data_IF_848778044016
#
_entry.id   IF_848778044016
#
_cell.length_a   1.000
_cell.length_b   1.000
_cell.length_c   1.000
_cell.angle_alpha   90.00
_cell.angle_beta   90.00
_cell.angle_gamma   90.00
#
_symmetry.space_group_name_H-M   'P 1'
#
loop_
_entity.id
_entity.type
_entity.pdbx_description
1 polymer ?
#
# COMPACT_ATOMS: atom_id res chain seq x y z
N UNK A 1 -47.94 86.08 49.61
CA UNK A 1 -48.43 84.94 48.67
C UNK A 1 -47.02 84.49 48.51
N UNK A 2 -46.47 83.45 48.10
CA UNK A 2 -45.16 82.93 47.98
C UNK A 2 -44.96 82.60 46.38
N UNK A 3 -44.03 82.83 45.79
CA UNK A 3 -43.25 83.04 44.27
C UNK A 3 -43.61 81.10 43.62
N UNK A 4 -43.97 81.36 42.62
CA UNK A 4 -43.98 79.92 41.93
C UNK A 4 -42.79 79.67 41.12
N UNK A 5 -41.91 78.54 41.32
CA UNK A 5 -40.46 78.43 41.09
C UNK A 5 -40.72 76.97 40.03
N UNK A 6 -40.93 77.40 38.49
CA UNK A 6 -41.17 76.18 37.58
C UNK A 6 -39.21 75.91 38.02
N UNK A 7 -39.59 73.85 37.91
CA UNK A 7 -38.69 73.72 37.42
C UNK A 7 -38.46 72.72 35.98
N UNK A 8 -37.00 73.17 35.41
CA UNK A 8 -36.97 72.50 34.27
C UNK A 8 -36.61 70.81 34.14
N UNK A 9 -37.29 70.26 33.25
CA UNK A 9 -36.90 68.73 33.06
C UNK A 9 -35.87 68.99 32.62
N UNK A 10 -34.41 67.90 33.49
CA UNK A 10 -33.16 67.65 33.02
C UNK A 10 -33.40 66.18 32.02
N UNK A 11 -32.55 66.55 31.07
CA UNK A 11 -32.36 65.49 29.53
C UNK A 11 -31.53 64.78 30.02
N UNK A 12 -31.43 63.12 30.30
CA UNK A 12 -30.88 61.97 30.63
C UNK A 12 -29.26 61.69 29.39
N UNK A 13 -28.09 61.71 30.01
CA UNK A 13 -27.15 61.56 29.31
C UNK A 13 -27.11 60.45 28.03
N UNK A 14 -27.01 60.37 27.13
CA UNK A 14 -26.98 59.32 26.01
C UNK A 14 -25.59 58.71 25.91
N UNK A 15 -25.15 57.87 26.21
CA UNK A 15 -23.68 57.02 26.01
C UNK A 15 -23.68 55.97 24.50
N UNK A 16 -22.79 56.96 24.04
CA UNK A 16 -22.06 56.59 22.80
C UNK A 16 -21.41 55.22 22.76
N UNK A 17 -21.83 54.09 22.49
CA UNK A 17 -21.19 52.37 22.54
C UNK A 17 -20.13 52.73 21.40
N UNK A 18 -18.49 52.80 21.30
CA UNK A 18 -18.26 53.08 20.36
C UNK A 18 -17.70 51.04 20.09
N UNK A 19 -17.90 50.50 19.08
CA UNK A 19 -17.26 49.42 19.19
C UNK A 19 -15.84 49.35 18.35
N UNK A 20 -15.00 48.38 19.21
CA UNK A 20 -13.51 48.61 18.67
C UNK A 20 -13.21 48.01 16.89
N UNK A 21 -12.60 48.50 16.13
CA UNK A 21 -12.35 48.07 15.53
C UNK A 21 -12.29 46.86 14.86
N UNK A 22 -12.49 46.17 14.05
CA UNK A 22 -12.27 44.28 14.24
C UNK A 22 -10.60 44.31 14.03
N UNK A 23 -9.92 43.50 14.97
CA UNK A 23 -8.77 43.45 14.63
C UNK A 23 -7.91 42.34 13.56
N UNK A 24 -7.56 42.66 12.80
CA UNK A 24 -6.86 42.07 11.94
C UNK A 24 -6.05 40.59 12.31
N UNK A 25 -6.21 39.41 12.87
CA UNK A 25 -4.65 38.74 13.29
C UNK A 25 -4.19 38.29 11.97
N UNK A 26 -2.78 39.13 11.54
CA UNK A 26 -2.04 38.55 10.39
C UNK A 26 -1.38 37.21 11.05
N UNK A 27 -1.65 36.08 10.88
CA UNK A 27 -0.89 34.73 11.33
C UNK A 27 0.31 34.63 10.60
N UNK A 28 1.48 34.84 11.03
CA UNK A 28 2.66 35.07 10.86
C UNK A 28 2.59 33.34 10.17
N UNK A 29 2.93 33.34 8.63
CA UNK A 29 3.57 32.31 7.83
C UNK A 29 3.83 31.07 8.96
N UNK A 30 3.21 29.80 9.05
CA UNK A 30 4.22 29.01 9.81
C UNK A 30 5.18 28.43 9.09
N UNK A 31 6.51 28.63 9.54
CA UNK A 31 7.61 28.22 8.94
C UNK A 31 7.38 26.79 8.95
N UNK A 32 7.16 26.14 7.72
CA UNK A 32 7.53 24.51 7.11
C UNK A 32 8.70 24.20 7.55
N UNK A 33 9.01 23.61 8.35
CA UNK A 33 10.44 23.47 9.26
C UNK A 33 10.64 21.98 7.79
N UNK A 34 11.98 22.80 6.93
CA UNK A 34 12.26 21.70 5.54
C UNK A 34 12.54 20.49 5.91
N UNK A 35 11.75 19.64 6.21
CA UNK A 35 11.87 17.93 6.49
C UNK A 35 13.30 17.42 6.02
N UNK A 36 14.47 17.63 6.44
CA UNK A 36 15.52 17.29 5.82
C UNK A 36 15.01 15.83 5.24
N UNK A 37 15.07 15.72 4.19
CA UNK A 37 14.62 14.24 3.26
C UNK A 37 15.39 13.50 3.73
N UNK A 38 15.08 12.22 4.95
CA UNK A 38 15.92 11.65 5.41
C UNK A 38 15.75 10.53 4.38
N UNK A 39 16.78 10.29 3.50
CA UNK A 39 16.77 9.22 2.92
C UNK A 39 16.65 7.77 3.08
N UNK A 40 15.84 7.55 1.83
CA UNK A 40 14.57 6.36 1.68
C UNK A 40 15.47 5.37 2.04
N UNK A 41 15.38 4.47 3.28
CA UNK A 41 16.17 3.18 3.26
C UNK A 41 15.67 2.29 1.95
N UNK A 42 16.76 2.05 1.30
CA UNK A 42 16.47 1.12 -0.01
C UNK A 42 17.57 -0.47 0.21
N UNK A 43 16.91 -1.46 -0.56
CA UNK A 43 17.89 -2.86 -0.50
C UNK A 43 16.65 -3.68 -1.75
N UNK A 44 18.59 -4.31 -1.94
CA UNK A 44 17.99 -5.32 -2.76
C UNK A 44 17.63 -6.77 -2.49
N UNK A 45 16.44 -6.97 -2.82
CA UNK A 45 15.96 -8.43 -2.24
C UNK A 45 16.18 -9.23 -3.67
N UNK A 46 16.65 -10.34 -3.86
CA UNK A 46 16.94 -11.75 -4.78
C UNK A 46 15.41 -12.81 -4.15
N UNK A 47 14.90 -12.76 -5.16
CA UNK A 47 13.58 -13.81 -5.23
C UNK A 47 14.01 -14.87 -5.73
N UNK A 48 13.64 -16.22 -5.10
CA UNK A 48 13.18 -17.06 -5.66
C UNK A 48 11.57 -17.85 -5.67
N UNK A 49 10.77 -17.91 -6.54
CA UNK A 49 9.86 -18.58 -6.32
C UNK A 49 9.16 -19.87 -7.28
N UNK A 50 9.00 -21.33 -6.50
CA UNK A 50 8.97 -22.51 -7.10
C UNK A 50 7.58 -22.94 -6.80
N UNK A 51 7.03 -23.83 -7.82
CA UNK A 51 6.16 -24.77 -7.14
C UNK A 51 6.37 -26.11 -7.15
N UNK A 52 6.50 -26.73 -6.14
CA UNK A 52 7.27 -28.30 -5.97
C UNK A 52 8.92 -28.03 -6.76
N UNK A 53 8.65 -28.88 -8.06
CA UNK A 53 10.55 -28.95 -8.64
C UNK A 53 10.17 -27.28 -9.35
N UNK A 54 9.16 -26.85 -9.49
CA UNK A 54 9.30 -26.05 -10.41
C UNK A 54 9.13 -24.69 -10.49
N UNK A 55 10.34 -23.96 -11.23
CA UNK A 55 10.47 -22.49 -11.08
C UNK A 55 10.00 -21.44 -11.88
N UNK A 56 9.06 -20.92 -11.10
CA UNK A 56 7.86 -20.01 -11.30
C UNK A 56 8.26 -18.74 -12.08
N UNK A 57 9.08 -18.45 -11.29
CA UNK A 57 10.26 -17.16 -11.40
C UNK A 57 11.68 -16.90 -10.35
N UNK A 58 12.78 -16.45 -10.98
CA UNK A 58 13.84 -15.95 -10.07
C UNK A 58 14.48 -14.37 -10.45
N UNK A 59 14.44 -13.30 -9.26
CA UNK A 59 15.01 -12.38 -10.03
C UNK A 59 15.43 -11.31 -8.70
N UNK A 60 16.02 -10.20 -8.75
CA UNK A 60 16.21 -8.95 -8.03
C UNK A 60 15.16 -8.00 -7.85
N UNK A 61 15.16 -7.53 -6.65
CA UNK A 61 13.81 -6.49 -6.93
C UNK A 61 14.54 -5.61 -6.01
N UNK A 62 14.66 -3.78 -6.24
CA UNK A 62 14.92 -3.29 -5.33
C UNK A 62 13.60 -2.90 -4.58
N UNK A 63 13.90 -2.64 -3.36
CA UNK A 63 12.74 -2.23 -2.14
C UNK A 63 13.04 -1.03 -1.65
N UNK A 64 12.22 0.23 -1.36
CA UNK A 64 12.55 1.22 -1.12
C UNK A 64 11.31 1.49 -0.45
N UNK A 65 11.69 3.08 0.90
CA UNK A 65 10.59 2.84 1.61
C UNK A 65 9.74 3.66 0.96
N UNK A 66 7.99 2.81 1.36
CA UNK A 66 7.14 3.72 0.13
C UNK A 66 7.04 3.35 -1.10
N UNK A 67 7.74 2.67 -1.55
CA UNK A 67 7.81 2.09 -2.89
C UNK A 67 7.77 0.36 -2.84
N UNK A 68 6.73 -0.09 -3.55
CA UNK A 68 6.37 -1.05 -3.81
C UNK A 68 7.43 -1.89 -5.11
N UNK A 69 7.90 -3.01 -5.23
CA UNK A 69 8.32 -4.03 -6.49
C UNK A 69 6.93 -4.96 -6.74
N UNK A 70 7.26 -4.89 -8.29
CA UNK A 70 6.48 -5.82 -8.44
C UNK A 70 6.91 -6.29 -9.74
N UNK A 71 6.57 -8.07 -9.85
CA UNK A 71 6.54 -8.48 -10.97
C UNK A 71 5.42 -9.13 -11.67
N UNK A 72 4.82 -9.04 -12.66
CA UNK A 72 4.19 -10.15 -13.30
C UNK A 72 4.05 -10.41 -14.79
N UNK A 73 3.80 -11.90 -14.80
CA UNK A 73 3.60 -12.75 -16.41
C UNK A 73 2.85 -13.41 -16.60
N UNK A 74 1.92 -13.18 -17.86
CA UNK A 74 0.72 -13.94 -18.24
C UNK A 74 1.35 -14.72 -19.03
N UNK A 75 0.25 -15.99 -19.41
CA UNK A 75 1.17 -17.03 -20.40
C UNK A 75 -0.38 -17.44 -21.14
N UNK A 76 -0.18 -17.38 -22.71
CA UNK A 76 -1.18 -18.33 -23.68
C UNK A 76 -0.59 -19.25 -24.04
N UNK A 77 -1.32 -20.76 -23.79
CA UNK A 77 -0.56 -21.56 -24.64
C UNK A 77 -2.26 -22.79 -25.28
N UNK A 78 -1.81 -23.05 -26.41
CA UNK A 78 -3.00 -24.27 -26.44
C UNK A 78 -3.36 -25.00 -25.46
N UNK A 79 -4.75 -25.68 -25.74
CA UNK A 79 -5.35 -26.41 -24.58
C UNK A 79 -5.16 -27.49 -24.93
N UNK A 80 -4.44 -28.47 -24.20
CA UNK A 80 -4.06 -30.39 -24.29
C UNK A 80 -4.78 -30.60 -24.92
N UNK A 81 -4.44 -31.56 -26.03
CA UNK A 81 -5.14 -32.77 -26.46
C UNK A 81 -5.73 -33.35 -26.21
N UNK A 82 -7.78 -33.33 -26.25
CA UNK A 82 -8.92 -34.16 -25.31
C UNK A 82 -9.14 -33.12 -24.43
N UNK A 83 -8.24 -32.35 -23.77
CA UNK A 83 -8.81 -31.04 -22.56
C UNK A 83 -10.39 -30.25 -22.90
N UNK A 84 -10.08 -29.90 -24.23
CA UNK A 84 -10.72 -29.00 -24.74
C UNK A 84 -12.48 -29.24 -25.20
N UNK A 85 -13.72 -28.93 -24.91
CA UNK A 85 -14.56 -28.78 -25.17
C UNK A 85 -14.12 -27.89 -26.66
N UNK A 86 -15.16 -27.86 -27.68
CA UNK A 86 -14.17 -27.75 -29.13
C UNK A 86 -14.87 -26.07 -29.55
N UNK A 87 -14.66 -25.18 -28.43
CA UNK A 87 -14.30 -23.58 -28.48
C UNK A 87 -13.57 -23.37 -27.84
N UNK A 88 -12.99 -24.00 -26.74
CA UNK A 88 -11.81 -23.33 -26.04
C UNK A 88 -10.73 -24.00 -26.76
N UNK A 89 -9.86 -22.63 -27.26
CA UNK A 89 -8.45 -23.23 -27.94
C UNK A 89 -7.03 -22.74 -27.40
N UNK A 90 -7.09 -21.69 -26.23
CA UNK A 90 -6.24 -21.91 -25.69
C UNK A 90 -6.17 -21.71 -24.13
N UNK A 91 -5.52 -21.99 -23.14
CA UNK A 91 -5.36 -21.33 -21.83
C UNK A 91 -4.51 -20.15 -21.12
N UNK A 92 -5.07 -19.58 -20.47
CA UNK A 92 -4.55 -18.37 -20.22
C UNK A 92 -3.86 -18.69 -18.46
N UNK A 93 -2.62 -18.62 -18.46
CA UNK A 93 -2.18 -18.58 -16.68
C UNK A 93 -1.40 -17.76 -16.64
N UNK A 94 -1.34 -16.97 -14.96
CA UNK A 94 -0.92 -15.39 -15.04
C UNK A 94 0.16 -15.77 -13.41
N UNK A 95 0.97 -15.44 -13.41
CA UNK A 95 2.15 -15.21 -12.13
C UNK A 95 2.06 -13.57 -11.59
N UNK A 96 1.85 -13.17 -10.34
CA UNK A 96 2.55 -11.74 -9.96
C UNK A 96 3.09 -12.26 -8.60
N UNK A 97 4.08 -11.22 -8.70
CA UNK A 97 5.07 -11.42 -7.20
C UNK A 97 4.45 -9.95 -7.17
N UNK A 98 4.92 -9.45 -5.60
CA UNK A 98 4.82 -8.15 -5.43
C UNK A 98 5.47 -8.35 -3.80
N UNK A 99 6.78 -6.89 -3.30
CA UNK A 99 6.89 -6.87 -2.09
C UNK A 99 6.57 -5.34 -1.96
N UNK A 100 5.94 -4.89 -1.02
CA UNK A 100 5.54 -4.01 -0.42
C UNK A 100 6.08 -3.50 1.20
N UNK A 101 6.60 -2.58 1.18
CA UNK A 101 7.87 -2.16 2.42
C UNK A 101 6.87 -1.59 3.31
N UNK A 102 6.52 -1.81 4.62
CA UNK A 102 5.91 -1.41 5.30
C UNK A 102 6.56 0.00 5.76
N UNK A 103 5.67 1.35 5.96
CA UNK A 103 6.23 2.17 6.37
C UNK A 103 6.22 2.19 7.94
N UNK A 104 7.32 2.37 8.47
CA UNK A 104 7.31 1.98 10.63
C UNK A 104 8.16 3.43 10.89
N UNK A 105 7.65 4.09 11.74
CA UNK A 105 8.16 5.34 11.96
C UNK A 105 9.47 5.43 12.90
N UNK A 106 9.77 3.98 13.66
CA UNK A 106 11.02 3.76 14.36
C UNK A 106 11.91 3.00 13.24
N UNK A 107 13.27 3.73 13.04
CA UNK A 107 14.47 3.26 12.03
C UNK A 107 14.52 1.73 12.27
N UNK A 108 14.46 1.48 13.60
CA UNK A 108 15.03 0.03 14.53
C UNK A 108 14.24 -1.29 13.42
N UNK A 109 13.47 -0.59 12.64
CA UNK A 109 11.96 -1.99 11.82
C UNK A 109 12.47 -1.54 10.50
N UNK A 110 13.10 -0.90 10.05
CA UNK A 110 13.73 -1.02 8.41
C UNK A 110 13.58 -2.76 8.35
N UNK A 111 12.59 -2.96 7.38
CA UNK A 111 12.94 -4.53 6.63
C UNK A 111 11.31 -5.36 6.94
N UNK A 112 10.48 -4.82 7.49
CA UNK A 112 8.72 -4.79 7.52
C UNK A 112 8.51 -4.87 5.84
N UNK A 113 8.38 -5.57 5.46
CA UNK A 113 7.41 -5.98 4.08
C UNK A 113 6.15 -6.91 3.86
N UNK A 114 5.44 -6.45 3.29
CA UNK A 114 4.63 -7.26 2.98
C UNK A 114 4.54 -8.19 1.44
N UNK A 115 4.68 -9.35 1.52
CA UNK A 115 4.56 -10.24 0.72
C UNK A 115 3.36 -10.18 -0.03
N UNK A 116 3.25 -10.78 -1.45
CA UNK A 116 1.88 -10.90 -1.97
C UNK A 116 2.44 -11.85 -3.24
N UNK A 117 2.07 -13.31 -3.37
CA UNK A 117 2.12 -14.27 -4.52
C UNK A 117 0.71 -14.37 -4.33
N UNK A 118 0.62 -14.58 -6.42
CA UNK A 118 -0.74 -14.09 -7.07
C UNK A 118 -0.42 -15.67 -7.82
N UNK A 119 -0.96 -17.08 -8.20
CA UNK A 119 -0.35 -17.59 -9.24
C UNK A 119 -1.39 -18.40 -10.03
N UNK A 120 -1.76 -18.22 -10.95
CA UNK A 120 -2.92 -19.10 -11.81
C UNK A 120 -2.53 -19.47 -12.68
N UNK A 121 -2.90 -21.35 -12.47
CA UNK A 121 -2.49 -22.44 -13.24
C UNK A 121 -3.61 -23.31 -13.71
N UNK A 122 -3.25 -24.17 -15.02
CA UNK A 122 -4.23 -25.03 -15.49
C UNK A 122 -5.09 -25.90 -13.82
N UNK A 123 -5.97 -26.12 -14.43
CA UNK A 123 -6.22 -27.51 -12.85
C UNK A 123 -5.80 -28.94 -12.86
N UNK A 124 -5.50 -29.74 -12.02
CA UNK A 124 -4.98 -31.38 -12.21
C UNK A 124 -6.28 -31.76 -12.42
N UNK A 125 -7.00 -31.74 -13.57
CA UNK A 125 -8.03 -32.56 -14.01
C UNK A 125 -7.60 -33.28 -15.27
N UNK A 126 -7.66 -34.47 -15.01
CA UNK A 126 -7.97 -35.29 -16.22
C UNK A 126 -9.28 -34.96 -16.97
N UNK A 127 -9.12 -34.11 -17.89
CA UNK A 127 -9.83 -33.65 -18.93
C UNK A 127 -11.58 -33.39 -19.01
N UNK A 128 -12.66 -34.65 -18.35
CA UNK A 128 -13.10 -34.91 -18.48
C UNK A 128 -14.46 -33.82 -17.02
N UNK A 129 -13.42 -33.06 -16.37
CA UNK A 129 -14.14 -32.02 -15.75
C UNK A 129 -14.33 -30.36 -15.89
N UNK A 130 -13.70 -30.18 -16.97
CA UNK A 130 -13.89 -29.19 -17.50
C UNK A 130 -11.61 -28.44 -17.17
N UNK A 131 -11.88 -27.72 -18.35
CA UNK A 131 -10.69 -26.43 -18.50
C UNK A 131 -10.50 -25.53 -17.40
N UNK A 132 -10.28 -25.89 -16.58
CA UNK A 132 -10.65 -25.28 -14.97
C UNK A 132 -9.79 -24.34 -14.79
N UNK A 133 -9.44 -22.90 -14.40
CA UNK A 133 -7.91 -22.68 -13.65
C UNK A 133 -7.90 -22.29 -12.18
N UNK A 134 -6.78 -23.20 -11.69
CA UNK A 134 -6.82 -22.70 -10.01
C UNK A 134 -6.61 -21.84 -9.72
N UNK A 135 -6.13 -21.14 -8.58
CA UNK A 135 -5.04 -19.75 -8.46
C UNK A 135 -4.91 -20.29 -7.19
N UNK A 136 -3.78 -19.73 -6.56
CA UNK A 136 -3.06 -20.21 -5.48
C UNK A 136 -2.68 -18.64 -4.76
N UNK A 137 -2.71 -18.38 -3.78
CA UNK A 137 -2.40 -17.11 -3.28
C UNK A 137 -1.83 -17.26 -1.95
N UNK A 138 -0.44 -16.34 -1.77
CA UNK A 138 0.10 -16.38 -0.49
C UNK A 138 0.38 -14.52 -0.45
N UNK A 139 0.14 -14.01 1.09
CA UNK A 139 0.04 -12.84 1.71
C UNK A 139 0.56 -13.11 2.87
N UNK A 140 1.99 -12.47 3.45
CA UNK A 140 2.88 -12.53 4.50
C UNK A 140 3.20 -11.06 5.03
N UNK A 141 2.89 -10.98 6.15
CA UNK A 141 3.47 -10.10 6.55
C UNK A 141 5.04 -10.41 7.25
N UNK A 142 5.87 -9.73 6.78
CA UNK A 142 7.79 -10.75 7.03
C UNK A 142 8.87 -9.20 7.30
N UNK A 143 9.54 -9.98 7.96
CA UNK A 143 10.88 -8.88 8.74
C UNK A 143 12.30 -9.71 7.69
N UNK A 144 12.90 -8.85 6.16
CA UNK A 144 13.80 -8.90 6.34
C UNK A 144 15.18 -8.16 6.73
N UNK A 145 15.50 -8.71 7.90
CA UNK A 145 16.75 -8.06 7.96
C UNK A 145 18.17 -8.07 7.19
N UNK A 146 18.82 -7.72 6.99
CA UNK A 146 19.97 -7.45 6.51
C UNK A 146 20.62 -8.52 5.89
N UNK A 147 20.91 -8.92 5.18
CA UNK A 147 21.96 -10.66 5.14
C UNK A 147 20.65 -11.25 5.28
N UNK A 148 19.07 -11.53 5.90
CA UNK A 148 18.66 -12.50 6.03
C UNK A 148 18.32 -13.17 4.97
N UNK A 149 17.53 -14.44 5.23
CA UNK A 149 17.02 -15.23 3.93
C UNK A 149 15.91 -16.11 4.84
N UNK A 150 14.35 -15.87 4.35
CA UNK A 150 12.76 -16.18 4.68
C UNK A 150 12.47 -16.76 3.73
N UNK A 151 12.19 -18.00 4.25
CA UNK A 151 11.08 -18.74 3.41
C UNK A 151 9.93 -19.05 3.58
N UNK A 152 8.44 -18.82 2.84
CA UNK A 152 7.94 -18.67 3.00
C UNK A 152 7.14 -20.17 2.05
N UNK A 153 5.93 -21.16 2.50
CA UNK A 153 5.39 -21.45 1.87
C UNK A 153 3.76 -21.26 2.15
N UNK A 154 3.18 -21.81 0.61
CA UNK A 154 1.65 -21.40 0.36
C UNK A 154 1.28 -23.02 -0.09
N UNK A 155 0.07 -23.05 -0.57
CA UNK A 155 -0.74 -23.95 -1.32
C UNK A 155 0.30 -24.51 -2.38
N UNK A 156 -0.13 -25.75 -2.73
CA UNK A 156 0.45 -26.33 -3.87
C UNK A 156 1.97 -26.68 -3.98
N UNK A 157 2.07 -26.99 -3.49
CA UNK A 157 3.45 -26.90 -3.06
C UNK A 157 4.02 -25.35 -3.48
N UNK A 158 3.57 -24.58 -3.51
CA UNK A 158 4.15 -22.94 -3.34
C UNK A 158 5.51 -22.68 -2.41
N UNK A 159 6.67 -22.36 -3.23
CA UNK A 159 7.50 -21.73 -2.01
C UNK A 159 8.23 -20.91 -2.48
N UNK A 160 8.23 -19.38 -1.46
CA UNK A 160 9.17 -18.65 -2.01
C UNK A 160 10.53 -18.32 -1.20
N UNK A 161 11.56 -17.88 -1.28
CA UNK A 161 12.47 -17.88 -0.76
C UNK A 161 12.59 -16.32 -1.22
N UNK A 162 13.24 -15.81 -0.48
CA UNK A 162 13.90 -13.99 -0.23
C UNK A 162 14.88 -13.83 0.76
N UNK A 163 15.82 -13.38 0.03
CA UNK A 163 17.04 -13.04 0.57
C UNK A 163 17.76 -11.45 0.45
N UNK A 164 17.97 -10.85 1.40
CA UNK A 164 17.85 -9.13 1.56
C UNK A 164 19.72 -9.22 1.11
N UNK A 165 20.15 -8.62 0.38
CA UNK A 165 21.37 -7.99 0.28
C UNK A 165 21.62 -7.07 1.09
#
# INVERSE_FOLDING_TARGET
MPLLFLALPQAAPTFTVRTPPPVVVTSAPMRTVAETPRPAESYTVDVEVRAGPALLWAGSLRVATGQSSRFSRNQSEPTAPGCAPARERSIDTAFTFALSPRYTYTPEQGGRVTLSVRWSRPADTNCADGSGLRTVEVSEDLVLSPGATVTVRGDADLSVKLHRR
#
